data_IF_867735134977
#
_entry.id   IF_867735134977
#
_cell.length_a   1.000
_cell.length_b   1.000
_cell.length_c   1.000
_cell.angle_alpha   90.00
_cell.angle_beta   90.00
_cell.angle_gamma   90.00
#
_symmetry.space_group_name_H-M   'P 1'
#
loop_
_entity.id
_entity.type
_entity.pdbx_description
1 polymer ?
#
# COMPACT_ATOMS: atom_id res chain seq x y z
N UNK A 1 5.47 0.06 -3.35
CA UNK A 1 6.60 1.02 -3.07
C UNK A 1 7.10 0.49 -1.41
N UNK A 2 7.11 -0.35 -0.71
CA UNK A 2 7.36 -0.87 0.69
C UNK A 2 7.48 -2.04 0.37
N UNK A 3 7.65 -2.73 -0.56
CA UNK A 3 8.16 -4.08 -0.71
C UNK A 3 9.68 -4.07 -1.93
N UNK A 4 9.69 -3.01 -2.88
CA UNK A 4 10.56 -2.80 -3.05
C UNK A 4 12.03 -1.89 -2.59
N UNK A 5 11.67 -1.01 -2.21
CA UNK A 5 12.20 -0.31 -1.00
C UNK A 5 12.71 -1.11 0.28
N UNK A 6 11.72 -2.19 0.81
CA UNK A 6 12.10 -2.98 1.75
C UNK A 6 13.30 -3.82 1.34
N UNK A 7 12.90 -4.38 0.15
CA UNK A 7 14.33 -5.28 -0.50
C UNK A 7 15.51 -4.51 -1.16
N UNK A 8 15.68 -3.29 -0.71
CA UNK A 8 16.60 -2.48 -0.84
C UNK A 8 17.15 -2.01 -2.49
N UNK A 9 16.17 -2.80 -3.28
CA UNK A 9 16.21 -2.67 -4.66
C UNK A 9 16.10 -1.78 -5.32
N UNK A 10 16.11 -0.70 -4.90
CA UNK A 10 15.51 0.82 -5.59
C UNK A 10 16.93 1.60 -5.67
N UNK A 11 17.20 2.31 -6.76
CA UNK A 11 17.88 3.18 -7.20
C UNK A 11 18.59 4.05 -6.23
N UNK A 12 17.86 4.72 -5.21
CA UNK A 12 17.61 5.66 -4.47
C UNK A 12 18.54 5.36 -3.16
N UNK A 13 18.93 3.80 -3.00
CA UNK A 13 19.81 3.24 -2.13
C UNK A 13 21.13 3.60 -2.84
N UNK A 14 21.51 3.56 -4.12
CA UNK A 14 22.81 3.86 -4.69
C UNK A 14 23.62 5.51 -4.26
N UNK A 15 24.07 6.07 -3.65
CA UNK A 15 24.49 7.23 -3.53
C UNK A 15 24.10 8.34 -4.19
N UNK A 16 22.62 8.51 -4.47
CA UNK A 16 22.05 9.62 -5.40
C UNK A 16 20.99 10.70 -4.62
N UNK A 17 21.08 12.01 -4.08
CA UNK A 17 20.46 13.01 -3.40
C UNK A 17 19.49 12.91 -4.50
N UNK A 18 18.26 12.87 -4.28
CA UNK A 18 16.84 13.44 -5.05
C UNK A 18 16.05 14.22 -3.85
N UNK A 19 15.34 15.61 -4.35
CA UNK A 19 14.48 16.53 -3.63
C UNK A 19 13.13 15.43 -3.29
N UNK A 20 12.48 15.80 -2.55
CA UNK A 20 11.69 14.54 -2.18
C UNK A 20 10.28 15.09 -2.61
N UNK A 21 10.07 16.26 -3.16
CA UNK A 21 9.02 16.82 -4.19
C UNK A 21 9.33 16.24 -5.67
N UNK A 22 10.40 16.17 -5.98
CA UNK A 22 11.27 15.75 -7.25
C UNK A 22 10.40 13.85 -7.13
N UNK A 23 10.74 13.37 -6.66
CA UNK A 23 10.59 11.55 -6.23
C UNK A 23 8.80 11.54 -6.50
N UNK A 24 8.21 12.35 -5.34
CA UNK A 24 6.80 12.53 -5.23
C UNK A 24 5.94 12.96 -6.45
N UNK A 25 6.48 13.82 -7.33
CA UNK A 25 6.73 14.29 -9.19
C UNK A 25 6.67 13.04 -9.37
N UNK A 26 7.44 12.14 -9.76
CA UNK A 26 7.93 11.33 -10.32
C UNK A 26 7.01 10.26 -10.08
N UNK A 27 6.29 10.00 -8.82
CA UNK A 27 5.64 9.22 -8.54
C UNK A 27 4.23 8.96 -8.71
N UNK A 28 3.59 10.63 -8.95
CA UNK A 28 2.62 10.99 -9.33
C UNK A 28 2.47 10.71 -10.73
N UNK A 29 3.37 11.02 -11.74
CA UNK A 29 3.37 10.90 -13.09
C UNK A 29 3.42 9.27 -13.74
N UNK A 30 4.08 8.48 -12.45
CA UNK A 30 3.92 7.29 -12.71
C UNK A 30 2.49 6.34 -12.91
N UNK A 31 2.02 6.73 -11.64
CA UNK A 31 0.27 6.71 -11.15
C UNK A 31 -0.22 7.18 -12.15
N UNK A 32 -0.75 8.28 -12.80
CA UNK A 32 -1.20 8.44 -13.79
C UNK A 32 -0.84 7.55 -15.37
N UNK A 33 0.48 7.67 -15.63
CA UNK A 33 0.76 6.81 -16.44
C UNK A 33 0.23 5.49 -16.69
N UNK A 34 0.02 4.62 -15.34
CA UNK A 34 -0.41 3.44 -15.17
C UNK A 34 -2.08 3.55 -15.38
N UNK A 35 -2.74 4.05 -14.33
CA UNK A 35 -3.91 4.52 -15.30
C UNK A 35 -4.37 4.58 -16.48
N UNK A 36 -3.44 5.43 -17.13
CA UNK A 36 -3.92 5.65 -18.38
C UNK A 36 -3.84 3.88 -19.22
N UNK A 37 -2.59 3.54 -18.94
CA UNK A 37 -2.35 1.87 -19.40
C UNK A 37 -3.34 0.94 -19.35
N UNK A 38 -4.15 1.23 -17.72
CA UNK A 38 -5.43 -0.02 -17.98
C UNK A 38 -6.25 0.22 -18.21
N UNK A 39 -6.40 1.79 -18.24
CA UNK A 39 -7.38 2.27 -18.50
C UNK A 39 -7.79 1.99 -20.32
N UNK A 40 -6.36 1.79 -21.15
CA UNK A 40 -6.57 1.89 -22.81
C UNK A 40 -6.50 0.33 -22.74
N UNK A 41 -6.44 -0.60 -21.67
CA UNK A 41 -5.89 -2.03 -21.79
C UNK A 41 -6.75 -2.63 -23.09
N UNK A 42 -6.90 -3.09 -23.81
CA UNK A 42 -8.08 -3.87 -24.66
C UNK A 42 -8.11 -5.49 -24.53
N UNK A 43 -6.76 -6.01 -23.89
CA UNK A 43 -6.62 -7.45 -23.84
C UNK A 43 -6.89 -7.84 -22.37
N UNK A 44 -7.63 -8.87 -21.84
CA UNK A 44 -7.92 -9.01 -20.64
C UNK A 44 -6.72 -9.74 -19.53
N UNK A 45 -5.84 -9.88 -20.52
CA UNK A 45 -4.38 -10.47 -19.96
C UNK A 45 -3.46 -8.84 -19.76
N UNK A 46 -3.14 -8.69 -20.41
CA UNK A 46 -2.75 -7.55 -20.30
C UNK A 46 -2.95 -6.11 -19.43
N UNK A 47 -4.07 -5.92 -19.66
CA UNK A 47 -4.95 -5.62 -18.21
C UNK A 47 -4.86 -5.78 -16.56
N UNK A 48 -4.78 -7.80 -16.82
CA UNK A 48 -4.75 -7.96 -15.35
C UNK A 48 -3.36 -7.76 -14.92
N UNK A 49 -2.34 -7.97 -16.03
CA UNK A 49 -0.72 -7.61 -15.63
C UNK A 49 -0.33 -6.02 -15.28
N UNK A 50 -1.51 -4.76 -16.01
CA UNK A 50 -0.89 -4.31 -15.41
C UNK A 50 -1.79 -3.20 -14.26
N UNK A 51 -3.04 -3.78 -14.32
CA UNK A 51 -3.17 -4.06 -12.67
C UNK A 51 -2.46 -4.50 -11.32
N UNK A 52 -1.71 -5.71 -11.29
CA UNK A 52 -1.05 -6.01 -10.79
C UNK A 52 0.14 -5.19 -10.35
N UNK A 53 1.08 -5.03 -11.52
CA UNK A 53 2.10 -3.47 -11.74
C UNK A 53 1.51 -2.56 -10.49
N UNK A 54 0.32 -1.94 -10.76
CA UNK A 54 -0.35 -0.88 -9.80
C UNK A 54 0.05 -0.82 -7.88
N UNK A 55 -0.20 -2.26 -7.95
CA UNK A 55 0.65 -2.81 -6.56
C UNK A 55 2.01 -2.41 -6.19
N UNK A 56 2.91 -2.46 -7.15
CA UNK A 56 3.81 -2.03 -7.01
C UNK A 56 4.10 -0.30 -7.54
N UNK A 57 3.51 0.10 -7.57
CA UNK A 57 3.57 2.12 -7.86
C UNK A 57 3.56 2.65 -6.36
N UNK A 58 4.35 3.89 -5.98
CA UNK A 58 3.76 4.16 -4.91
C UNK A 58 3.06 5.49 -5.73
N UNK A 59 1.98 5.78 -4.66
CA UNK A 59 0.77 6.91 -4.84
C UNK A 59 1.79 8.42 -4.89
N UNK A 60 2.86 8.83 -4.47
CA UNK A 60 3.30 10.08 -4.69
C UNK A 60 2.72 11.19 -3.51
N UNK A 61 2.93 11.72 -3.18
CA UNK A 61 2.25 12.93 -2.57
C UNK A 61 3.38 14.48 -2.32
N UNK A 62 2.79 15.26 -3.04
CA UNK A 62 3.92 16.29 -3.84
C UNK A 62 4.34 16.86 -2.16
N UNK A 63 3.04 17.18 -1.62
CA UNK A 63 3.32 17.94 -0.26
C UNK A 63 3.83 17.45 0.94
N UNK A 64 3.91 16.10 1.15
CA UNK A 64 4.47 14.74 1.53
C UNK A 64 5.56 14.83 2.55
N UNK A 65 6.52 14.97 1.74
CA UNK A 65 8.07 15.22 1.62
C UNK A 65 8.21 16.69 2.38
N UNK A 66 7.80 17.88 2.02
CA UNK A 66 7.32 19.17 2.72
C UNK A 66 7.08 18.92 3.98
N UNK A 67 5.83 18.50 4.16
CA UNK A 67 5.31 17.82 5.27
C UNK A 67 6.03 17.35 6.52
N UNK A 68 7.12 16.15 5.87
CA UNK A 68 8.11 15.33 6.96
C UNK A 68 8.83 16.59 7.20
N UNK A 69 9.48 17.36 6.34
CA UNK A 69 10.76 18.20 6.30
C UNK A 69 10.42 19.24 7.50
N UNK A 70 9.13 20.34 7.18
CA UNK A 70 8.90 20.74 8.26
C UNK A 70 8.39 20.39 10.02
N UNK A 71 7.67 19.22 9.86
CA UNK A 71 7.36 18.68 11.01
C UNK A 71 8.63 18.38 12.17
N UNK A 72 9.38 17.76 11.76
CA UNK A 72 10.45 17.54 12.68
C UNK A 72 11.35 19.09 12.65
N UNK A 73 11.50 19.67 12.07
CA UNK A 73 11.51 21.69 11.68
C UNK A 73 11.00 22.38 12.71
N UNK A 74 9.63 22.23 13.18
CA UNK A 74 9.13 22.10 13.64
C UNK A 74 9.16 21.79 15.35
N UNK A 75 9.22 20.46 15.93
CA UNK A 75 9.65 20.35 16.91
C UNK A 75 10.91 20.28 17.44
N UNK A 76 11.79 20.86 16.36
CA UNK A 76 13.11 21.29 16.96
C UNK A 76 12.96 22.88 17.08
N UNK A 77 12.48 23.63 16.75
CA UNK A 77 11.79 24.91 17.17
C UNK A 77 11.21 24.80 18.45
N UNK A 78 10.32 24.18 18.31
CA UNK A 78 9.77 24.34 20.04
C UNK A 78 10.46 23.68 21.12
N UNK A 79 11.45 23.29 20.81
CA UNK A 79 12.46 22.56 22.33
C UNK A 79 13.77 23.36 22.31
N UNK A 80 14.16 24.09 20.68
CA UNK A 80 15.25 25.01 21.67
C UNK A 80 16.24 24.49 20.78
N UNK A 81 15.83 23.10 19.86
CA UNK A 81 17.29 22.52 19.09
C UNK A 81 18.00 23.22 18.17
N UNK A 82 18.95 23.55 18.16
CA UNK A 82 20.14 23.74 17.21
C UNK A 82 19.48 23.68 15.85
N UNK A 83 19.47 24.57 14.83
CA UNK A 83 19.35 24.29 13.91
C UNK A 83 20.46 24.95 12.68
N UNK A 84 21.55 24.60 11.93
CA UNK A 84 22.49 25.14 11.84
C UNK A 84 22.87 26.20 12.34
N UNK A 85 22.90 27.37 12.12
CA UNK A 85 23.47 28.72 12.80
C UNK A 85 22.61 29.09 13.58
N UNK A 86 21.53 28.49 13.82
CA UNK A 86 20.88 28.89 14.86
C UNK A 86 21.30 28.44 16.63
N UNK A 87 21.62 29.42 17.52
CA UNK A 87 21.55 29.03 19.02
C UNK A 87 20.60 27.75 19.40
N UNK A 88 21.01 26.80 20.19
CA UNK A 88 20.35 26.14 20.98
C UNK A 88 20.67 24.61 21.65
N UNK A 89 20.02 23.87 21.67
CA UNK A 89 20.37 22.36 23.00
C UNK A 89 21.24 21.69 21.39
N UNK A 90 22.39 21.82 21.43
CA UNK A 90 23.02 20.44 20.69
C UNK A 90 23.22 19.26 20.40
N UNK A 91 22.16 18.74 19.71
CA UNK A 91 21.32 17.45 19.43
C UNK A 91 21.74 16.73 17.99
N UNK A 92 22.78 16.65 17.61
CA UNK A 92 23.66 16.42 16.38
C UNK A 92 22.76 15.26 15.52
N UNK A 93 22.05 14.24 16.49
CA UNK A 93 21.29 12.73 15.74
C UNK A 93 19.69 13.68 14.82
N UNK A 94 19.09 14.75 15.93
CA UNK A 94 17.94 15.30 15.46
C UNK A 94 18.82 16.30 14.06
N UNK A 95 19.77 17.16 14.22
CA UNK A 95 19.75 18.03 13.50
C UNK A 95 20.74 17.35 12.49
N UNK A 96 21.45 16.00 11.66
CA UNK A 96 21.70 15.47 11.08
C UNK A 96 20.69 14.88 10.64
N UNK A 97 19.31 13.87 11.26
CA UNK A 97 18.45 13.54 10.72
C UNK A 97 17.31 14.73 9.82
N UNK A 98 16.78 15.51 10.20
CA UNK A 98 16.27 16.95 9.75
C UNK A 98 17.14 16.69 8.02
N UNK A 99 18.54 16.98 8.17
CA UNK A 99 19.12 17.23 7.46
C UNK A 99 18.93 16.02 6.06
N UNK A 100 19.11 14.83 6.60
CA UNK A 100 18.64 13.53 6.00
C UNK A 100 17.14 13.91 4.48
N UNK A 101 16.30 14.31 5.64
CA UNK A 101 15.10 14.59 5.37
C UNK A 101 14.71 15.61 4.28
N UNK A 102 15.93 16.57 4.02
CA UNK A 102 15.95 17.30 3.09
C UNK A 102 15.80 16.84 2.28
N UNK A 103 17.14 15.39 1.53
CA UNK A 103 17.47 15.20 0.90
C UNK A 103 17.16 14.08 0.43
N UNK A 104 16.48 13.06 1.39
CA UNK A 104 15.74 11.47 1.02
C UNK A 104 15.27 11.57 2.54
N UNK A 105 14.27 11.48 2.25
CA UNK A 105 12.98 10.94 2.99
C UNK A 105 12.39 9.49 2.30
N UNK A 106 12.73 8.35 3.63
CA UNK A 106 12.28 6.74 3.00
C UNK A 106 11.70 6.32 4.10
N UNK A 107 10.67 4.97 3.81
CA UNK A 107 9.96 4.35 4.97
C UNK A 107 11.07 4.34 5.89
N UNK A 108 12.47 3.67 5.83
CA UNK A 108 13.31 3.81 6.71
C UNK A 108 13.04 4.46 8.27
N UNK A 109 13.02 5.62 8.00
CA UNK A 109 12.82 7.21 8.82
C UNK A 109 11.66 6.80 9.97
N UNK A 110 10.70 5.57 9.54
CA UNK A 110 9.76 5.22 10.51
C UNK A 110 10.05 4.58 11.41
N UNK A 111 11.13 3.29 11.24
CA UNK A 111 11.53 2.91 11.95
C UNK A 111 12.93 3.04 12.66
N UNK A 112 13.22 4.80 12.68
CA UNK A 112 14.32 5.33 13.14
C UNK A 112 13.64 6.20 14.15
N UNK A 113 12.23 6.80 13.78
CA UNK A 113 11.43 7.18 14.80
C UNK A 113 11.27 6.69 15.72
N UNK A 114 10.65 5.30 15.23
CA UNK A 114 10.65 4.61 16.47
C UNK A 114 11.73 4.10 17.43
N UNK A 115 12.83 3.64 16.90
CA UNK A 115 13.88 3.94 17.74
C UNK A 115 14.16 4.92 18.50
N UNK A 116 14.05 6.21 18.01
CA UNK A 116 14.08 7.24 19.06
C UNK A 116 13.15 7.20 19.99
N UNK A 117 12.05 7.33 19.75
CA UNK A 117 11.23 7.19 20.98
C UNK A 117 11.19 5.63 21.85
N UNK A 118 11.78 4.68 21.73
CA UNK A 118 12.32 3.78 22.93
C UNK A 118 13.45 4.34 23.35
N UNK A 119 14.34 5.02 22.74
CA UNK A 119 15.67 5.88 23.61
C UNK A 119 14.39 6.57 24.37
N UNK A 120 13.94 7.94 24.10
CA UNK A 120 13.05 8.59 24.69
C UNK A 120 12.87 7.91 25.80
N UNK A 121 12.10 7.35 25.59
CA UNK A 121 11.55 6.54 27.24
C UNK A 121 12.40 5.99 28.15
N UNK A 122 13.18 5.07 27.92
CA UNK A 122 14.48 4.28 28.23
C UNK A 122 15.68 5.40 28.53
N UNK A 123 15.92 6.21 28.03
CA UNK A 123 17.10 7.03 28.07
C UNK A 123 18.13 5.97 28.07
N UNK A 124 18.28 4.77 27.64
CA UNK A 124 19.16 4.09 26.87
C UNK A 124 19.31 3.70 25.04
N UNK A 125 21.07 4.37 24.79
CA UNK A 125 20.65 4.15 23.33
C UNK A 125 20.72 2.47 22.68
N UNK A 126 21.11 2.00 23.11
CA UNK A 126 20.51 0.48 22.89
C UNK A 126 19.43 0.00 22.26
N UNK A 127 18.25 0.71 22.72
CA UNK A 127 17.00 0.45 22.72
C UNK A 127 16.54 1.05 21.13
N UNK A 128 17.32 2.23 21.14
CA UNK A 128 17.07 2.91 19.52
C UNK A 128 17.72 1.99 18.75
N UNK A 129 18.80 1.12 19.10
CA UNK A 129 19.49 0.37 17.99
C UNK A 129 18.55 -0.43 17.72
N UNK A 130 18.54 -1.76 19.02
CA UNK A 130 17.40 -2.59 18.44
C UNK A 130 15.88 -2.59 18.02
N UNK A 131 15.19 -1.59 18.40
CA UNK A 131 14.46 -0.82 17.97
C UNK A 131 14.29 -0.72 16.44
N UNK A 132 15.39 -0.61 15.77
CA UNK A 132 15.50 -0.20 14.31
C UNK A 132 15.87 -1.25 13.81
N UNK A 133 16.80 -2.06 14.18
CA UNK A 133 17.62 -3.66 13.70
C UNK A 133 15.86 -4.42 13.54
N UNK A 134 14.93 -4.36 14.96
CA UNK A 134 14.40 -5.40 14.63
C UNK A 134 12.89 -4.76 13.41
N UNK A 135 13.11 -3.70 12.83
CA UNK A 135 11.81 -3.21 12.23
C UNK A 135 12.55 -2.88 10.39
N UNK A 136 13.71 -2.76 10.77
CA UNK A 136 14.85 -2.21 9.46
C UNK A 136 15.41 -2.78 8.58
N UNK A 137 16.16 -3.46 10.12
CA UNK A 137 17.21 -4.68 9.57
C UNK A 137 18.10 -3.44 9.02
N UNK A 138 18.38 -2.42 9.89
CA UNK A 138 19.77 -1.54 9.65
C UNK A 138 20.38 -1.44 10.54
N UNK A 139 21.65 -1.72 10.37
CA UNK A 139 22.72 -1.47 11.66
C UNK A 139 22.99 0.29 12.01
N UNK A 140 24.17 0.21 12.85
CA UNK A 140 24.44 1.26 13.17
C UNK A 140 25.32 2.34 12.17
N UNK A 141 25.99 0.95 11.60
CA UNK A 141 27.02 1.59 9.94
C UNK A 141 26.28 2.12 9.04
N UNK A 142 24.87 1.22 9.02
CA UNK A 142 23.81 1.75 7.92
C UNK A 142 23.39 3.02 8.38
N UNK A 143 22.82 3.60 9.37
CA UNK A 143 22.55 4.87 9.99
C UNK A 143 23.70 6.07 9.53
N UNK A 144 25.04 5.85 10.03
CA UNK A 144 26.08 6.45 10.11
C UNK A 144 26.66 6.29 8.77
N UNK A 145 25.93 5.67 7.67
CA UNK A 145 26.16 6.04 5.91
C UNK A 145 24.82 6.74 5.54
N UNK A 146 23.36 6.81 6.14
CA UNK A 146 22.73 6.92 5.58
C UNK A 146 22.41 9.13 4.96
N UNK A 147 23.41 9.62 5.92
CA UNK A 147 23.59 11.09 5.38
C UNK A 147 25.08 11.12 4.74
N UNK A 148 25.46 10.00 4.11
CA UNK A 148 26.70 9.96 3.20
C UNK A 148 26.04 10.56 1.48
N UNK A 149 24.79 10.26 1.52
CA UNK A 149 24.26 10.39 0.04
C UNK A 149 24.34 11.76 -0.84
N UNK A 150 24.78 12.03 -1.41
CA UNK A 150 24.25 13.28 -1.67
C UNK A 150 24.06 14.68 -0.94
N UNK A 151 24.68 14.28 1.06
CA UNK A 151 25.01 15.30 1.67
C UNK A 151 26.29 15.95 1.26
N UNK A 152 25.75 17.27 1.18
CA UNK A 152 26.75 18.43 1.73
C UNK A 152 26.58 19.22 3.09
N UNK A 153 27.40 18.45 3.65
CA UNK A 153 26.69 19.10 5.14
C UNK A 153 27.54 20.98 5.41
N UNK A 154 25.81 21.38 5.13
CA UNK A 154 25.95 22.95 4.94
C UNK A 154 25.81 23.38 6.27
N UNK A 155 26.49 22.39 7.37
CA UNK A 155 26.07 23.03 9.27
C UNK A 155 28.25 23.27 9.51
N UNK A 156 29.17 22.93 8.50
CA UNK A 156 30.05 22.51 8.92
C UNK A 156 30.59 21.82 9.77
N UNK A 157 29.65 20.82 10.09
CA UNK A 157 30.12 19.57 11.31
C UNK A 157 30.79 18.41 10.61
N UNK A 158 31.35 18.35 9.59
CA UNK A 158 32.25 17.26 8.76
C UNK A 158 31.43 16.00 9.04
N UNK A 159 29.86 15.66 9.19
CA UNK A 159 29.25 14.61 9.12
C UNK A 159 29.11 13.69 8.41
N UNK A 160 29.08 12.75 8.02
CA UNK A 160 29.27 11.61 7.07
C UNK A 160 27.92 10.98 7.42
N UNK A 161 26.85 10.94 8.34
CA UNK A 161 26.03 10.11 8.68
C UNK A 161 25.25 10.50 9.94
N UNK A 162 24.38 9.63 10.49
CA UNK A 162 23.53 10.06 11.75
C UNK A 162 24.34 9.69 12.54
N UNK A 163 24.52 10.71 13.80
CA UNK A 163 25.38 9.97 14.85
C UNK A 163 24.68 9.26 15.69
N UNK A 164 25.44 8.19 16.23
CA UNK A 164 25.59 6.71 17.15
C UNK A 164 25.04 7.13 18.64
N UNK A 165 25.26 9.06 18.98
CA UNK A 165 25.48 9.12 20.25
C UNK A 165 24.28 9.95 20.50
N UNK A 166 23.02 9.90 20.56
CA UNK A 166 21.92 10.95 20.85
C UNK A 166 21.85 11.62 22.22
N UNK A 167 21.52 12.66 21.86
CA UNK A 167 21.04 13.34 23.34
C UNK A 167 19.40 13.39 23.86
N UNK A 168 19.79 12.20 25.11
CA UNK A 168 18.42 12.38 25.86
C UNK A 168 17.70 13.16 25.89
N UNK A 169 16.74 13.44 25.35
CA UNK A 169 15.35 14.44 25.69
C UNK A 169 14.24 14.02 25.79
N UNK A 170 14.03 13.80 26.97
CA UNK A 170 12.49 12.69 26.95
C UNK A 170 11.12 13.96 26.88
N UNK A 171 11.40 15.06 26.99
CA UNK A 171 10.25 16.00 26.69
C UNK A 171 9.60 15.83 25.49
N UNK A 172 10.75 15.61 24.34
CA UNK A 172 10.53 15.39 23.10
C UNK A 172 9.20 14.21 22.74
N UNK A 173 9.30 13.10 23.71
CA UNK A 173 8.53 11.99 23.19
C UNK A 173 6.99 12.16 22.30
N UNK A 174 6.19 13.28 23.15
CA UNK A 174 4.84 13.24 22.93
C UNK A 174 5.00 14.07 21.16
N UNK A 175 6.02 15.14 20.83
CA UNK A 175 5.71 15.76 19.75
C UNK A 175 6.41 14.47 18.48
N UNK A 176 7.34 14.05 18.72
CA UNK A 176 7.86 12.71 17.94
C UNK A 176 7.06 11.48 17.86
N UNK A 177 6.10 11.71 18.38
CA UNK A 177 4.83 10.37 18.40
C UNK A 177 4.21 10.91 17.45
N UNK A 178 3.38 11.80 17.68
CA UNK A 178 3.11 12.64 16.67
C UNK A 178 3.72 12.67 15.18
N UNK A 179 4.58 12.97 15.50
CA UNK A 179 5.52 12.78 14.32
C UNK A 179 5.86 11.65 13.57
N UNK A 180 5.60 10.56 14.36
CA UNK A 180 5.82 8.57 13.49
C UNK A 180 4.20 8.92 12.83
N UNK A 181 3.20 9.31 13.31
CA UNK A 181 1.94 9.49 12.69
C UNK A 181 2.10 10.21 11.47
N UNK A 182 3.03 11.17 10.94
CA UNK A 182 3.31 12.16 10.04
C UNK A 182 3.80 11.15 8.66
N UNK A 183 4.67 10.60 9.62
CA UNK A 183 5.96 9.69 9.02
C UNK A 183 5.22 8.74 7.91
N UNK A 184 3.96 7.54 9.15
CA UNK A 184 3.16 6.48 8.54
C UNK A 184 2.30 7.03 7.81
N UNK A 185 1.86 8.20 7.85
CA UNK A 185 0.91 8.73 6.91
C UNK A 185 1.65 9.33 5.43
N UNK A 186 2.46 9.68 5.29
CA UNK A 186 3.26 10.10 4.07
C UNK A 186 3.63 8.80 3.54
N UNK A 187 4.57 7.90 4.17
CA UNK A 187 5.45 7.12 3.49
C UNK A 187 4.41 5.48 3.32
N UNK A 188 3.21 5.44 4.33
CA UNK A 188 2.32 4.60 4.36
C UNK A 188 1.15 5.03 3.25
N UNK A 189 1.39 5.79 2.80
CA UNK A 189 -0.05 6.50 1.74
C UNK A 189 -0.08 5.36 0.60
N UNK A 190 -0.27 4.05 0.66
CA UNK A 190 -0.92 3.07 0.01
C UNK A 190 -1.71 2.40 1.07
N UNK A 191 -1.82 2.48 2.18
CA UNK A 191 -2.61 2.39 3.03
C UNK A 191 -4.54 2.24 2.29
N UNK A 192 -5.50 1.37 2.94
CA UNK A 192 -6.89 1.64 2.29
C UNK A 192 -7.40 2.84 2.81
N UNK A 193 -7.38 3.27 4.26
CA UNK A 193 -7.75 4.55 4.89
C UNK A 193 -6.99 5.45 4.09
N UNK A 194 -5.82 5.90 3.96
CA UNK A 194 -4.70 6.77 2.88
C UNK A 194 -5.49 7.00 1.43
N UNK A 195 -5.83 5.68 1.12
CA UNK A 195 -6.79 5.96 -0.59
C UNK A 195 -7.88 6.11 -0.47
N UNK A 196 -8.71 5.68 0.61
CA UNK A 196 -10.21 6.37 0.33
C UNK A 196 -10.23 8.16 0.92
N UNK A 197 -9.42 8.96 1.47
CA UNK A 197 -9.00 9.95 1.78
C UNK A 197 -8.60 10.87 0.74
N UNK A 198 -7.38 10.59 0.07
CA UNK A 198 -7.04 10.58 -1.52
C UNK A 198 -8.22 10.68 -2.61
N UNK A 199 -8.84 9.67 -2.58
CA UNK A 199 -10.00 9.54 -3.19
C UNK A 199 -11.16 10.78 -3.03
N UNK A 200 -11.42 11.72 -2.09
CA UNK A 200 -12.40 12.85 -2.10
C UNK A 200 -12.54 13.50 -2.84
N UNK A 201 -13.74 13.66 -3.35
CA UNK A 201 -13.67 14.76 -4.81
C UNK A 201 -13.90 13.85 -5.81
N UNK A 202 -12.83 12.97 -6.13
CA UNK A 202 -12.75 12.12 -7.10
C UNK A 202 -13.63 11.08 -7.20
N UNK A 203 -14.43 10.84 -6.61
CA UNK A 203 -15.39 9.44 -6.60
C UNK A 203 -16.37 9.78 -7.33
N UNK A 204 -17.32 8.90 -8.20
CA UNK A 204 -18.17 8.87 -9.06
C UNK A 204 -19.42 9.74 -7.84
N UNK A 205 -19.99 9.37 -6.96
CA UNK A 205 -20.72 9.62 -6.95
C UNK A 205 -20.72 9.68 -4.67
N UNK A 206 -21.24 10.65 -4.38
CA UNK A 206 -21.42 10.65 -2.62
C UNK A 206 -21.51 9.39 -2.33
N UNK A 207 -22.33 8.30 -2.53
CA UNK A 207 -22.51 7.31 -1.76
C UNK A 207 -21.65 5.81 -2.01
N UNK A 208 -20.67 6.09 -3.48
CA UNK A 208 -19.50 5.32 -3.49
C UNK A 208 -18.17 5.73 -2.36
N UNK A 209 -18.61 7.09 -2.68
CA UNK A 209 -17.15 7.50 -0.98
C UNK A 209 -17.45 7.27 0.55
N UNK A 210 -18.90 7.64 0.68
CA UNK A 210 -19.39 6.57 2.32
C UNK A 210 -18.82 4.75 1.97
N UNK A 211 -18.89 4.20 1.32
CA UNK A 211 -19.62 3.47 1.00
C UNK A 211 -17.51 2.58 1.22
N UNK A 212 -17.01 3.38 0.69
CA UNK A 212 -15.32 3.21 0.88
C UNK A 212 -15.19 3.13 2.27
N UNK A 213 -15.65 4.00 2.82
CA UNK A 213 -15.48 4.17 4.36
C UNK A 213 -16.12 3.41 5.38
N UNK A 214 -17.20 3.15 4.70
CA UNK A 214 -17.61 1.87 5.56
C UNK A 214 -17.05 0.30 5.44
N UNK A 215 -16.87 0.31 4.24
CA UNK A 215 -15.23 -1.14 3.58
C UNK A 215 -14.49 -0.99 4.60
N UNK A 216 -13.56 0.29 4.89
CA UNK A 216 -12.41 0.67 5.74
C UNK A 216 -12.71 0.58 7.29
N UNK A 217 -13.43 0.60 7.28
CA UNK A 217 -13.90 0.19 8.82
C UNK A 217 -14.52 -0.97 9.32
N UNK A 218 -15.26 -1.87 8.38
CA UNK A 218 -15.60 -3.29 8.45
C UNK A 218 -14.24 -3.85 7.30
N UNK A 219 -13.24 -3.54 7.35
CA UNK A 219 -12.42 -3.97 6.62
C UNK A 219 -11.55 -6.20 7.11
N UNK A 220 -11.80 -6.21 8.54
CA UNK A 220 -11.13 -7.47 9.05
C UNK A 220 -12.79 -8.33 9.16
N UNK A 221 -14.27 -7.87 8.66
CA UNK A 221 -14.93 -8.84 8.71
C UNK A 221 -15.48 -9.99 7.33
N UNK A 222 -15.39 -10.96 7.47
CA UNK A 222 -16.11 -11.38 6.27
C UNK A 222 -17.21 -10.85 5.12
N UNK A 223 -18.02 -10.68 6.10
CA UNK A 223 -19.40 -9.58 5.40
C UNK A 223 -19.14 -8.56 4.99
N UNK A 224 -18.11 -7.86 4.31
CA UNK A 224 -17.33 -6.89 4.03
C UNK A 224 -17.18 -7.15 2.12
N UNK A 225 -17.20 -8.78 1.86
CA UNK A 225 -16.76 -9.00 0.65
C UNK A 225 -17.79 -8.59 -0.29
N UNK A 226 -18.79 -8.60 0.05
CA UNK A 226 -20.22 -7.69 -0.90
C UNK A 226 -19.87 -6.82 -1.23
N UNK A 227 -19.80 -5.87 0.00
CA UNK A 227 -19.45 -4.18 -0.08
C UNK A 227 -18.12 -3.96 -1.03
N UNK A 228 -17.11 -4.76 -1.02
CA UNK A 228 -16.18 -4.85 -1.73
C UNK A 228 -16.36 -4.83 -3.04
N UNK A 229 -17.31 -5.86 -3.60
CA UNK A 229 -17.10 -5.81 -4.63
C UNK A 229 -18.09 -4.78 -5.28
N UNK A 230 -19.40 -3.93 -4.70
CA UNK A 230 -20.67 -2.86 -4.91
C UNK A 230 -19.98 -1.89 -5.38
N UNK A 231 -18.25 -0.99 -4.34
CA UNK A 231 -17.75 -0.57 -4.39
C UNK A 231 -16.81 -0.44 -5.48
N UNK A 232 -16.44 -1.74 -5.71
CA UNK A 232 -15.36 -1.58 -7.18
C UNK A 232 -16.56 -1.50 -8.42
N UNK A 233 -17.31 -1.99 -8.27
CA UNK A 233 -18.13 -1.66 -9.69
C UNK A 233 -18.56 -0.04 -10.04
N UNK A 234 -19.15 0.62 -8.81
CA UNK A 234 -18.84 2.00 -8.49
C UNK A 234 -18.42 2.37 -9.41
N UNK A 235 -16.70 2.38 -8.31
CA UNK A 235 -16.02 3.08 -9.05
C UNK A 235 -15.38 2.61 -10.38
N UNK A 236 -15.78 2.01 -11.27
CA UNK A 236 -15.35 1.99 -12.72
C UNK A 236 -15.62 2.44 -13.52
N UNK A 237 -16.31 3.76 -14.11
CA UNK A 237 -16.41 4.82 -14.28
C UNK A 237 -15.14 5.43 -14.20
N UNK A 238 -14.57 5.82 -12.74
CA UNK A 238 -13.00 6.77 -12.61
C UNK A 238 -12.24 5.70 -12.23
N UNK A 239 -11.49 4.83 -13.19
CA UNK A 239 -10.78 3.83 -13.06
C UNK A 239 -9.63 4.62 -14.03
N UNK A 240 -9.95 5.77 -14.68
CA UNK A 240 -8.86 6.74 -15.10
C UNK A 240 -8.56 7.27 -14.12
N UNK A 241 -8.73 7.33 -13.22
CA UNK A 241 -7.91 8.89 -12.16
C UNK A 241 -7.08 8.15 -11.44
N UNK A 242 -5.53 8.09 -11.11
CA UNK A 242 -4.96 7.42 -10.57
C UNK A 242 -5.48 6.81 -9.50
N UNK A 243 -5.93 7.62 -8.64
CA UNK A 243 -6.15 7.51 -6.69
C UNK A 243 -7.24 6.49 -6.87
N UNK A 244 -8.11 6.17 -7.43
CA UNK A 244 -9.26 5.87 -7.64
C UNK A 244 -8.67 4.23 -8.39
N UNK A 245 -8.02 4.25 -9.02
CA UNK A 245 -7.75 2.93 -9.67
C UNK A 245 -6.80 2.20 -8.45
N UNK A 246 -5.92 3.33 -7.69
CA UNK A 246 -4.59 3.08 -6.78
C UNK A 246 -6.03 1.72 -5.61
N UNK A 247 -6.98 2.78 -5.69
CA UNK A 247 -8.05 2.54 -4.44
C UNK A 247 -8.74 1.01 -5.23
N UNK A 248 -9.04 0.93 -6.22
CA UNK A 248 -9.87 -0.23 -6.26
C UNK A 248 -8.65 -1.67 -6.22
N UNK A 249 -7.42 -1.50 -6.53
CA UNK A 249 -6.43 -2.52 -7.19
C UNK A 249 -6.52 -2.96 -5.37
N UNK A 250 -6.58 -1.81 -4.27
CA UNK A 250 -5.80 -2.33 -3.17
C UNK A 250 -7.65 -2.94 -2.83
N UNK A 251 -8.62 -2.74 -3.26
CA UNK A 251 -9.76 -3.19 -2.70
C UNK A 251 -9.60 -4.64 -3.21
N UNK A 252 -9.20 -4.97 -4.23
CA UNK A 252 -9.05 -6.62 -4.54
C UNK A 252 -8.11 -7.21 -3.76
N UNK A 253 -6.67 -6.45 -3.10
CA UNK A 253 -6.01 -6.78 -2.23
C UNK A 253 -6.38 -7.47 -0.68
N UNK A 254 -7.46 -6.33 -0.39
CA UNK A 254 -8.24 -6.68 0.59
C UNK A 254 -8.96 -7.70 0.77
N UNK A 255 -9.80 -7.81 -0.40
CA UNK A 255 -10.65 -8.82 -0.65
C UNK A 255 -10.06 -10.20 -0.32
N UNK A 256 -9.23 -10.27 -1.10
CA UNK A 256 -7.91 -11.36 -1.09
C UNK A 256 -8.02 -11.86 -0.02
N UNK A 257 -7.67 -11.16 1.09
CA UNK A 257 -6.93 -11.21 2.37
C UNK A 257 -7.82 -11.72 3.49
N UNK A 258 -9.54 -11.24 3.28
CA UNK A 258 -10.87 -11.35 4.42
C UNK A 258 -11.57 -13.00 3.49
N UNK A 259 -10.97 -13.44 2.15
CA UNK A 259 -10.86 -14.85 2.02
C UNK A 259 -10.12 -15.87 2.23
N UNK A 260 -9.03 -15.31 2.08
CA UNK A 260 -7.68 -16.50 2.80
C UNK A 260 -7.59 -16.57 4.02
N UNK A 261 -8.29 -15.23 5.09
CA UNK A 261 -8.70 -15.53 6.58
C UNK A 261 -9.56 -16.39 6.58
N UNK A 262 -10.64 -16.29 5.57
CA UNK A 262 -11.61 -16.93 6.22
C UNK A 262 -11.88 -18.80 6.65
N UNK A 263 -12.40 -19.06 7.50
CA UNK A 263 -12.25 -20.89 8.18
C UNK A 263 -13.36 -21.32 7.22
N UNK A 264 -12.81 -21.66 5.75
CA UNK A 264 -13.31 -22.12 4.78
C UNK A 264 -14.07 -24.08 5.53
N UNK A 265 -13.86 -24.02 6.75
CA UNK A 265 -14.43 -25.84 7.15
C UNK A 265 -15.44 -25.68 7.95
N UNK A 266 -15.59 -24.51 8.60
CA UNK A 266 -16.74 -24.05 9.40
C UNK A 266 -18.15 -23.08 8.58
N UNK A 267 -17.89 -23.34 7.60
CA UNK A 267 -18.95 -22.79 6.60
C UNK A 267 -20.26 -23.54 6.30
N UNK A 268 -21.37 -23.33 6.07
CA UNK A 268 -22.21 -23.87 5.61
C UNK A 268 -22.46 -24.01 4.35
N UNK A 269 -22.98 -24.89 3.53
CA UNK A 269 -22.56 -25.63 2.21
C UNK A 269 -23.08 -23.87 1.29
N UNK A 270 -24.10 -23.41 1.67
CA UNK A 270 -24.58 -22.04 1.13
C UNK A 270 -23.90 -20.91 0.86
N UNK A 271 -23.37 -21.06 2.52
CA UNK A 271 -21.92 -20.00 2.38
C UNK A 271 -21.31 -20.05 1.84
N UNK A 272 -20.07 -21.35 1.61
CA UNK A 272 -19.54 -22.12 0.36
C UNK A 272 -19.62 -20.85 -0.98
N UNK A 273 -20.59 -21.19 -1.63
CA UNK A 273 -21.01 -20.78 -2.97
C UNK A 273 -21.33 -19.29 -2.79
N UNK A 274 -21.49 -19.13 -1.50
CA UNK A 274 -21.55 -17.37 -1.57
C UNK A 274 -20.39 -16.56 -1.48
N UNK A 275 -19.21 -17.36 -0.97
CA UNK A 275 -18.22 -17.01 -1.20
C UNK A 275 -17.74 -17.05 -2.47
N UNK A 276 -17.68 -18.60 -2.76
CA UNK A 276 -17.09 -18.80 -4.27
C UNK A 276 -17.89 -17.54 -5.47
N UNK A 277 -19.09 -17.16 -5.37
CA UNK A 277 -19.81 -16.17 -6.16
C UNK A 277 -18.79 -15.19 -6.08
N UNK A 278 -18.94 -15.06 -5.00
CA UNK A 278 -17.83 -13.21 -4.92
C UNK A 278 -16.79 -13.09 -5.65
N UNK A 279 -16.00 -14.15 -4.66
CA UNK A 279 -14.65 -14.56 -5.76
C UNK A 279 -14.39 -14.38 -7.25
N UNK A 280 -15.51 -15.38 -7.94
CA UNK A 280 -15.63 -14.88 -9.07
C UNK A 280 -16.27 -13.86 -9.92
N UNK A 281 -17.12 -13.25 -8.94
CA UNK A 281 -17.42 -11.65 -9.45
C UNK A 281 -16.39 -10.40 -9.89
N UNK A 282 -15.27 -10.72 -8.30
CA UNK A 282 -14.32 -9.80 -8.59
C UNK A 282 -13.33 -9.92 -9.07
N UNK A 283 -13.01 -11.43 -9.54
CA UNK A 283 -12.32 -11.91 -10.71
C UNK A 283 -12.62 -10.93 -12.01
N UNK A 284 -14.21 -10.85 -12.66
CA UNK A 284 -14.33 -10.55 -13.11
C UNK A 284 -14.48 -9.00 -13.90
N UNK A 285 -14.73 -8.14 -12.86
CA UNK A 285 -14.05 -7.41 -12.60
C UNK A 285 -12.51 -6.88 -13.04
N UNK A 286 -11.91 -7.52 -12.22
CA UNK A 286 -10.27 -7.33 -12.37
C UNK A 286 -10.02 -7.76 -13.74
N UNK A 287 -10.60 -8.90 -14.83
CA UNK A 287 -10.56 -9.24 -16.14
C UNK A 287 -10.94 -8.36 -17.26
N UNK A 288 -12.15 -8.28 -17.38
CA UNK A 288 -13.20 -8.22 -17.99
C UNK A 288 -13.13 -8.77 -19.48
N UNK A 289 -13.29 -10.30 -19.11
CA UNK A 289 -12.74 -11.34 -20.07
C UNK A 289 -14.80 -11.92 -20.78
N UNK A 290 -14.93 -11.74 -21.84
CA UNK A 290 -16.00 -12.09 -22.36
C UNK A 290 -15.87 -13.66 -22.09
N UNK A 291 -15.31 -14.32 -22.28
CA UNK A 291 -15.27 -15.69 -22.08
C UNK A 291 -15.56 -16.23 -20.62
N UNK A 292 -15.23 -15.56 -20.25
CA UNK A 292 -14.98 -16.05 -18.27
C UNK A 292 -16.79 -15.07 -18.17
N UNK A 293 -17.08 -13.96 -18.48
CA UNK A 293 -18.59 -13.45 -18.01
C UNK A 293 -19.35 -14.50 -18.51
N UNK A 294 -19.54 -15.23 -19.93
CA UNK A 294 -19.81 -16.29 -20.72
C UNK A 294 -20.09 -17.47 -19.66
N UNK A 295 -18.62 -17.74 -19.15
CA UNK A 295 -18.52 -19.06 -18.07
C UNK A 295 -19.13 -19.28 -16.72
N UNK A 296 -19.32 -17.42 -16.28
CA UNK A 296 -19.80 -17.52 -14.83
C UNK A 296 -21.35 -17.51 -14.88
N UNK A 297 -21.94 -16.85 -16.07
CA UNK A 297 -23.35 -16.94 -15.90
C UNK A 297 -24.17 -18.17 -16.01
N UNK A 298 -23.95 -19.31 -16.09
CA UNK A 298 -24.58 -20.84 -15.40
C UNK A 298 -23.86 -20.86 -14.14
N UNK A 299 -23.03 -20.76 -13.21
CA UNK A 299 -22.56 -20.69 -12.23
C UNK A 299 -23.41 -19.79 -11.09
N UNK A 300 -23.26 -18.84 -11.42
CA UNK A 300 -24.36 -17.16 -10.78
C UNK A 300 -25.66 -17.65 -10.83
N UNK A 301 -26.53 -17.90 -11.96
CA UNK A 301 -27.67 -18.57 -12.55
C UNK A 301 -28.30 -19.84 -11.76
N UNK A 302 -27.36 -21.00 -11.25
CA UNK A 302 -27.68 -21.97 -10.44
C UNK A 302 -27.37 -21.27 -8.74
N UNK A 303 -26.23 -20.51 -8.60
CA UNK A 303 -26.25 -20.21 -7.27
C UNK A 303 -27.63 -19.07 -6.36
N UNK A 304 -27.91 -18.20 -7.29
CA UNK A 304 -29.01 -17.56 -7.32
C UNK A 304 -30.47 -18.24 -7.51
N UNK A 305 -30.00 -19.53 -7.24
CA UNK A 305 -31.63 -20.18 -7.73
C UNK A 305 -32.32 -20.58 -9.03
N UNK A 306 -31.82 -19.89 -9.88
CA UNK A 306 -32.12 -20.38 -11.52
C UNK A 306 -32.04 -21.42 -11.83
N UNK A 307 -32.35 -22.39 -11.50
CA UNK A 307 -31.43 -24.26 -11.61
C UNK A 307 -32.80 -24.77 -12.23
N UNK A 308 -34.05 -23.95 -13.35
CA UNK A 308 -35.30 -24.95 -13.73
C UNK A 308 -35.61 -25.70 -12.47
N UNK A 309 -36.27 -26.77 -12.97
CA UNK A 309 -36.58 -27.96 -12.06
C UNK A 309 -35.85 -28.44 -11.16
N UNK A 310 -34.64 -28.53 -11.29
CA UNK A 310 -33.75 -29.06 -10.91
C UNK A 310 -33.89 -28.56 -9.26
N UNK A 311 -33.67 -29.39 -8.04
CA UNK A 311 -33.77 -29.05 -6.50
C UNK A 311 -32.40 -28.39 -6.45
N UNK A 312 -32.51 -28.03 -5.41
CA UNK A 312 -30.62 -26.86 -4.69
C UNK A 312 -30.30 -28.37 -4.09
N UNK A 313 -29.15 -28.52 -4.17
CA UNK A 313 -28.60 -29.41 -3.61
C UNK A 313 -28.83 -30.73 -3.73
N UNK A 314 -29.75 -31.39 -4.54
CA UNK A 314 -29.96 -32.08 -5.47
C UNK A 314 -29.41 -33.21 -6.69
N UNK A 315 -29.37 -34.26 -6.76
CA UNK A 315 -27.76 -35.11 -7.86
C UNK A 315 -28.53 -34.09 -8.79
N UNK A 316 -29.05 -33.64 -9.56
CA UNK A 316 -29.11 -33.05 -11.30
C UNK A 316 -28.30 -31.45 -11.03
N UNK A 317 -29.11 -30.78 -9.85
CA UNK A 317 -28.01 -29.38 -9.55
C UNK A 317 -26.66 -29.46 -9.28
N UNK A 318 -26.46 -30.24 -8.61
CA UNK A 318 -24.94 -30.95 -8.41
C UNK A 318 -24.06 -31.18 -9.43
N UNK A 319 -24.93 -32.20 -10.47
CA UNK A 319 -24.43 -32.42 -11.95
C UNK A 319 -24.13 -30.70 -12.40
N UNK A 320 -25.32 -30.10 -12.59
CA UNK A 320 -24.81 -28.86 -13.25
C UNK A 320 -24.14 -27.75 -12.66
N UNK A 321 -23.89 -28.10 -11.39
CA UNK A 321 -23.22 -27.11 -10.66
C UNK A 321 -21.57 -27.63 -11.22
N UNK A 322 -21.54 -28.60 -10.86
CA UNK A 322 -20.17 -29.64 -11.04
C UNK A 322 -19.59 -28.62 -12.87
N UNK A 323 -20.02 -29.02 -13.36
CA UNK A 323 -19.92 -28.52 -14.87
C UNK A 323 -19.46 -27.16 -15.44
N UNK A 324 -20.84 -26.03 -14.26
CA UNK A 324 -20.35 -25.04 -14.39
C UNK A 324 -19.19 -23.90 -13.23
N UNK A 325 -18.86 -25.19 -12.30
CA UNK A 325 -17.21 -24.91 -12.05
C UNK A 325 -16.14 -25.73 -12.62
N UNK A 326 -16.15 -26.84 -13.53
CA UNK A 326 -15.26 -27.12 -14.48
C UNK A 326 -15.06 -25.94 -15.65
N UNK A 327 -16.20 -25.58 -16.08
CA UNK A 327 -16.05 -24.50 -17.07
C UNK A 327 -15.15 -23.18 -16.66
N UNK A 328 -15.41 -22.98 -15.56
CA UNK A 328 -14.74 -21.80 -15.24
C UNK A 328 -12.96 -22.26 -14.85
N UNK A 329 -12.95 -22.84 -13.87
CA UNK A 329 -11.23 -23.71 -14.15
C UNK A 329 -10.65 -24.08 -15.10
N UNK A 330 -11.13 -24.17 -16.74
CA UNK A 330 -10.48 -24.49 -17.56
C UNK A 330 -10.10 -22.81 -18.04
N UNK A 331 -11.11 -22.47 -18.19
CA UNK A 331 -10.93 -20.49 -18.44
C UNK A 331 -10.18 -20.36 -17.32
N UNK A 332 -9.60 -20.06 -16.48
CA UNK A 332 -8.61 -19.97 -15.30
C UNK A 332 -7.70 -20.49 -15.75
N UNK A 333 -7.87 -21.74 -16.29
CA UNK A 333 -6.26 -22.47 -16.47
C UNK A 333 -6.03 -22.14 -17.46
N UNK A 334 -6.61 -21.85 -18.94
CA UNK A 334 -5.81 -21.83 -20.01
C UNK A 334 -4.89 -19.83 -19.68
N UNK A 335 -5.68 -19.27 -19.54
CA UNK A 335 -4.99 -17.75 -18.67
C UNK A 335 -3.65 -18.15 -17.70
N UNK A 336 -3.56 -19.13 -17.09
CA UNK A 336 -2.31 -19.10 -16.42
C UNK A 336 -1.28 -20.03 -16.91
N UNK A 337 -1.88 -20.32 -18.00
CA UNK A 337 -0.65 -20.97 -19.63
C UNK A 337 -0.06 -20.03 -20.09
N UNK A 338 -1.00 -19.28 -20.27
CA UNK A 338 -0.54 -17.90 -21.07
C UNK A 338 0.18 -16.94 -20.42
N UNK A 339 0.13 -16.71 -19.72
CA UNK A 339 1.11 -15.90 -18.59
C UNK A 339 2.31 -16.92 -18.67
N UNK A 340 2.64 -18.35 -18.16
CA UNK A 340 3.69 -18.91 -17.73
C UNK A 340 4.13 -18.70 -19.22
N UNK A 341 3.49 -19.10 -20.27
CA UNK A 341 4.76 -18.76 -21.89
C UNK A 341 5.22 -17.36 -21.77
N UNK A 342 4.63 -16.37 -21.32
CA UNK A 342 5.05 -15.54 -21.11
C UNK A 342 6.26 -15.24 -20.56
N UNK A 343 6.23 -15.30 -19.56
CA UNK A 343 7.68 -15.64 -18.00
C UNK A 343 8.19 -16.22 -18.72
N UNK A 344 8.30 -17.38 -19.46
CA UNK A 344 9.39 -18.35 -20.13
C UNK A 344 10.24 -17.88 -20.90
N UNK A 345 9.30 -16.78 -21.76
CA UNK A 345 10.55 -15.92 -22.65
C UNK A 345 11.20 -14.81 -22.34
N UNK A 346 10.77 -14.47 -20.87
CA UNK A 346 11.53 -13.02 -20.45
C UNK A 346 13.10 -13.52 -19.43
#
# INVERSE_FOLDING_TARGET
>A
DLRLANAKALEWYRQRGYQPKDMAHVQEALGGVMAAAVSGATTPLIRALLRMSVLACPRGNASGGDAIRHGILNIMRNHGIKEGHRPGIECKFIEQWHQKLHTNSAPDDIAICEGYLAFLSSGNPDDLFRTVWERAKLTREDLAKMAGCGFKDHTKSGASGLNVNPVHLPKLYNDMNGYLGLLKHVHGGTGLFDLCEACKGQYPDHGAECMAFEVFNERDSPHVLGKIIDLRRKLESALWKRDILMLDVLLEDQFRMVVERTDWGNLGRDDLIGVLVCMLRDLGLSRRDVSLDQGLDMLLRLAHGDHGQAERWGAEWCKLMFAACDRVAVLCAGLADEVAELLQGC
#
